data_IF_110193834836
#
_entry.id   IF_110193834836
#
_cell.length_a   1.000
_cell.length_b   1.000
_cell.length_c   1.000
_cell.angle_alpha   90.00
_cell.angle_beta   90.00
_cell.angle_gamma   90.00
#
_symmetry.space_group_name_H-M   'P 1'
#
loop_
_entity.id
_entity.type
_entity.pdbx_description
1 polymer ?
#
# COMPACT_ATOMS: atom_id res chain seq x y z
N UNK A 1 0.81 30.95 18.86
CA UNK A 1 1.57 29.68 18.19
C UNK A 1 0.13 29.47 17.18
N UNK A 2 1.34 29.65 15.95
CA UNK A 2 0.07 29.46 14.44
C UNK A 2 -0.58 28.02 14.55
N UNK A 3 -2.44 27.81 14.07
CA UNK A 3 -2.92 26.80 13.98
C UNK A 3 -1.75 25.50 13.49
N UNK A 4 -0.93 26.13 12.21
CA UNK A 4 -0.55 24.57 11.19
C UNK A 4 0.64 23.94 12.39
N UNK A 5 0.79 24.47 13.34
CA UNK A 5 1.84 23.70 14.26
C UNK A 5 1.21 22.73 15.46
N UNK A 6 0.01 22.63 15.60
CA UNK A 6 -0.98 22.31 16.68
C UNK A 6 -1.54 20.92 16.53
N UNK A 7 -1.74 20.59 15.09
CA UNK A 7 -2.25 19.23 14.87
C UNK A 7 -1.04 18.13 14.48
N UNK A 8 -0.23 18.23 14.09
CA UNK A 8 1.16 17.63 14.29
C UNK A 8 1.74 17.25 15.66
N UNK A 9 1.62 18.38 16.24
CA UNK A 9 2.09 18.25 17.93
C UNK A 9 0.96 17.21 18.98
N UNK A 10 -0.11 17.40 18.34
CA UNK A 10 -1.29 16.52 19.32
C UNK A 10 -1.23 15.31 18.51
N UNK A 11 -0.86 15.01 17.59
CA UNK A 11 -0.81 13.66 16.42
C UNK A 11 0.29 12.59 17.09
N UNK A 12 1.64 13.65 17.66
CA UNK A 12 2.99 12.67 17.58
C UNK A 12 2.63 12.45 19.82
N UNK A 13 2.42 13.58 20.52
CA UNK A 13 1.68 13.25 22.03
C UNK A 13 0.98 12.06 21.96
N UNK A 14 -0.64 11.75 21.00
CA UNK A 14 -1.39 10.99 21.14
C UNK A 14 -0.38 10.10 20.61
N UNK A 15 0.12 9.67 19.77
CA UNK A 15 1.00 8.19 19.22
C UNK A 15 1.98 7.66 20.45
N UNK A 16 2.94 8.86 20.77
CA UNK A 16 3.61 8.57 22.02
C UNK A 16 3.19 8.04 23.10
N UNK A 17 1.97 8.53 23.68
CA UNK A 17 1.08 7.85 24.62
C UNK A 17 0.75 6.20 24.42
N UNK A 18 0.11 5.98 23.40
CA UNK A 18 -0.46 4.78 22.92
C UNK A 18 0.74 4.11 23.23
N UNK A 19 1.91 4.64 22.69
CA UNK A 19 3.32 3.21 22.68
C UNK A 19 3.54 3.42 23.92
N UNK A 20 3.57 4.26 24.89
CA UNK A 20 3.88 4.00 25.98
C UNK A 20 2.97 2.86 26.93
N UNK A 21 1.76 2.97 26.51
CA UNK A 21 0.60 2.46 26.98
C UNK A 21 0.50 0.68 26.40
N UNK A 22 1.19 0.59 25.45
CA UNK A 22 1.45 -0.51 24.68
C UNK A 22 3.17 -1.24 25.39
N UNK A 23 3.88 -0.62 25.80
CA UNK A 23 4.93 -0.75 26.28
C UNK A 23 4.67 -1.57 27.86
N UNK A 24 4.14 -0.55 28.62
CA UNK A 24 3.59 -1.16 29.54
C UNK A 24 2.65 -2.44 29.87
N UNK A 25 1.46 -2.51 29.12
CA UNK A 25 0.58 -3.67 28.79
C UNK A 25 2.07 -4.98 28.33
N UNK A 26 3.13 -5.08 27.15
CA UNK A 26 3.74 -6.27 26.62
C UNK A 26 4.80 -6.17 27.84
N UNK A 27 5.15 -5.32 28.79
CA UNK A 27 6.08 -5.70 30.11
C UNK A 27 5.23 -6.37 31.03
N UNK A 28 4.44 -5.87 31.09
CA UNK A 28 3.21 -6.63 32.54
C UNK A 28 2.90 -7.23 31.90
N UNK A 29 1.65 -8.17 31.55
CA UNK A 29 0.73 -9.18 30.99
C UNK A 29 1.99 -9.79 30.13
N UNK A 30 2.73 -9.77 29.26
CA UNK A 30 3.25 -10.98 28.85
C UNK A 30 4.70 -11.62 29.53
N UNK A 31 5.16 -12.70 29.21
CA UNK A 31 6.51 -13.33 29.48
C UNK A 31 7.60 -12.80 28.74
N UNK A 32 8.72 -12.96 28.70
CA UNK A 32 9.81 -12.49 27.83
C UNK A 32 9.67 -13.35 26.63
N UNK A 33 9.71 -14.80 26.84
CA UNK A 33 9.18 -15.56 25.49
C UNK A 33 8.01 -15.23 24.83
N UNK A 34 6.99 -14.80 25.17
CA UNK A 34 5.84 -14.11 24.22
C UNK A 34 5.87 -12.89 23.61
N UNK A 35 7.12 -12.01 24.29
CA UNK A 35 7.60 -10.73 23.44
C UNK A 35 8.61 -11.16 22.81
N UNK A 36 9.34 -12.11 22.28
CA UNK A 36 9.80 -12.89 21.78
C UNK A 36 9.46 -12.97 20.43
N UNK A 37 8.00 -14.04 20.66
CA UNK A 37 7.68 -14.64 19.95
C UNK A 37 6.51 -13.28 18.84
N UNK A 38 6.27 -12.60 19.88
CA UNK A 38 5.58 -11.16 18.80
C UNK A 38 6.68 -10.60 18.33
N UNK A 39 7.46 -10.48 18.47
CA UNK A 39 8.44 -9.56 17.90
C UNK A 39 9.22 -10.42 16.66
N UNK A 40 9.33 -11.66 16.88
CA UNK A 40 9.40 -12.64 15.43
C UNK A 40 8.48 -12.85 14.50
N UNK A 41 7.69 -12.82 14.84
CA UNK A 41 6.17 -12.70 14.31
C UNK A 41 6.32 -11.22 13.20
N UNK A 42 6.14 -10.10 14.20
CA UNK A 42 6.32 -9.06 13.26
C UNK A 42 7.44 -8.72 12.39
N UNK A 43 8.74 -9.47 12.74
CA UNK A 43 10.26 -9.25 12.25
C UNK A 43 9.78 -10.41 10.37
N UNK A 44 8.78 -11.27 10.43
CA UNK A 44 8.86 -12.28 9.55
C UNK A 44 7.37 -11.40 8.27
N UNK A 45 6.48 -10.17 9.35
CA UNK A 45 5.29 -10.34 8.63
C UNK A 45 6.13 -8.79 7.73
N UNK A 46 7.09 -7.94 8.67
CA UNK A 46 7.82 -6.47 7.74
C UNK A 46 8.80 -7.53 6.34
N UNK A 47 9.79 -8.74 6.76
CA UNK A 47 10.59 -9.01 6.18
C UNK A 47 9.48 -9.80 4.73
N UNK A 48 8.33 -10.39 4.85
CA UNK A 48 7.64 -11.02 3.61
C UNK A 48 6.85 -10.01 2.83
N UNK A 49 6.36 -8.88 3.40
CA UNK A 49 5.83 -7.19 3.00
C UNK A 49 7.26 -6.61 2.57
N UNK A 50 8.67 -6.55 2.43
CA UNK A 50 9.31 -6.11 1.72
C UNK A 50 9.99 -6.46 0.28
N UNK A 51 10.03 -8.25 0.74
CA UNK A 51 9.92 -9.21 -0.27
C UNK A 51 9.29 -8.77 -1.12
N UNK A 52 7.73 -9.23 -1.22
CA UNK A 52 6.83 -8.81 -1.85
C UNK A 52 6.73 -7.39 -2.27
N UNK A 53 7.49 -6.59 -1.78
CA UNK A 53 6.88 -5.10 -2.10
C UNK A 53 7.88 -5.34 -2.80
N UNK A 54 9.40 -5.66 -3.34
CA UNK A 54 10.36 -5.47 -3.84
C UNK A 54 10.28 -6.00 -5.75
N UNK A 55 9.89 -7.66 -5.01
CA UNK A 55 9.11 -8.52 -6.40
C UNK A 55 8.02 -7.58 -6.87
N UNK A 56 6.90 -7.11 -6.74
CA UNK A 56 5.87 -6.26 -6.88
C UNK A 56 6.44 -5.07 -7.65
N UNK A 57 7.16 -4.20 -7.30
CA UNK A 57 7.62 -2.65 -7.85
C UNK A 57 8.72 -3.63 -9.21
N UNK A 58 9.08 -4.70 -8.70
CA UNK A 58 10.07 -5.46 -9.75
C UNK A 58 9.52 -5.53 -11.41
N UNK A 59 8.23 -6.41 -10.60
CA UNK A 59 7.38 -6.57 -11.92
C UNK A 59 6.19 -5.60 -12.62
N UNK A 60 6.24 -4.83 -11.74
CA UNK A 60 5.54 -3.59 -12.22
C UNK A 60 6.61 -2.88 -13.04
N UNK A 61 7.47 -2.63 -12.96
CA UNK A 61 8.44 -1.74 -13.42
C UNK A 61 8.80 -2.63 -14.90
N UNK A 62 8.78 -3.91 -14.49
CA UNK A 62 9.19 -4.76 -15.86
C UNK A 62 7.55 -4.39 -17.03
N UNK A 63 6.38 -4.62 -16.60
CA UNK A 63 5.46 -4.27 -17.18
C UNK A 63 5.22 -3.33 -18.33
N UNK A 64 6.05 -2.21 -17.31
CA UNK A 64 5.86 -0.54 -18.08
C UNK A 64 6.70 -0.85 -18.86
N UNK A 65 8.04 -1.34 -18.65
CA UNK A 65 9.02 -1.25 -19.75
C UNK A 65 8.63 -2.28 -21.23
N UNK A 66 7.68 -3.38 -20.51
CA UNK A 66 7.41 -3.85 -21.90
C UNK A 66 5.86 -3.76 -22.49
N UNK A 67 5.21 -2.70 -21.99
CA UNK A 67 4.13 -2.06 -22.39
C UNK A 67 4.25 -0.59 -23.47
N UNK A 68 5.59 -0.18 -23.10
CA UNK A 68 5.97 1.03 -23.74
C UNK A 68 6.95 0.51 -25.03
N UNK A 69 7.96 -0.70 -24.98
CA UNK A 69 8.30 -1.37 -25.61
C UNK A 69 7.45 -1.94 -26.81
N UNK A 70 6.35 -2.62 -26.63
CA UNK A 70 5.25 -2.73 -27.61
C UNK A 70 4.16 -1.55 -27.94
N UNK A 71 4.08 -0.55 -27.49
CA UNK A 71 3.80 0.75 -28.18
C UNK A 71 4.61 1.16 -29.30
N UNK A 72 6.40 1.18 -28.60
CA UNK A 72 7.34 1.57 -30.10
C UNK A 72 6.91 1.20 -31.15
N UNK A 73 7.45 -0.48 -31.19
CA UNK A 73 6.80 -1.23 -31.87
C UNK A 73 5.94 -1.22 -32.97
N UNK A 74 4.50 -1.15 -32.36
CA UNK A 74 3.56 -0.11 -32.97
C UNK A 74 3.71 0.92 -33.90
N UNK A 75 4.24 2.19 -33.24
CA UNK A 75 4.36 2.96 -33.84
C UNK A 75 5.32 3.19 -35.08
N UNK A 76 6.13 2.31 -34.97
CA UNK A 76 7.32 1.97 -35.90
C UNK A 76 6.86 1.25 -37.19
N UNK A 77 5.79 0.79 -36.74
CA UNK A 77 5.24 0.18 -37.80
C UNK A 77 4.10 0.90 -38.47
N UNK A 78 3.41 1.61 -37.70
CA UNK A 78 2.09 2.34 -38.54
C UNK A 78 2.61 4.07 -38.92
N UNK A 79 4.08 4.46 -38.38
CA UNK A 79 4.79 5.15 -39.09
C UNK A 79 5.69 5.08 -40.47
N UNK A 80 5.94 3.88 -41.06
CA UNK A 80 6.23 3.20 -42.11
C UNK A 80 5.78 4.16 -43.35
N UNK A 81 6.52 4.57 -44.01
CA UNK A 81 6.41 5.84 -45.25
C UNK A 81 5.53 5.75 -46.13
N UNK A 82 5.22 4.17 -46.26
CA UNK A 82 4.13 3.73 -47.45
C UNK A 82 2.88 3.28 -46.60
N UNK A 83 1.58 4.29 -46.43
CA UNK A 83 0.73 4.19 -45.85
C UNK A 83 -0.67 3.84 -46.99
N UNK A 84 -1.54 2.70 -47.12
CA UNK A 84 -2.49 2.65 -47.85
C UNK A 84 -3.79 3.94 -47.36
N UNK A 85 -3.81 4.77 -47.78
CA UNK A 85 -5.20 6.31 -47.61
C UNK A 85 -6.62 5.54 -48.50
N UNK A 86 -6.98 4.38 -49.07
CA UNK A 86 -7.88 3.98 -49.54
C UNK A 86 -8.38 2.91 -49.49
N UNK A 87 -9.34 2.24 -49.06
CA UNK A 87 -10.01 0.62 -49.48
C UNK A 87 -11.05 1.04 -50.77
N UNK A 88 -10.08 0.26 -51.81
CA UNK A 88 -11.58 0.09 -53.22
C UNK A 88 -11.92 -1.56 -52.78
N UNK A 89 -13.53 -1.21 -52.48
CA UNK A 89 -14.52 -2.17 -52.15
C UNK A 89 -15.00 -3.19 -53.63
N UNK A 90 -14.93 -4.14 -54.20
CA UNK A 90 -15.43 -4.83 -54.97
C UNK A 90 -16.74 -4.45 -55.58
N UNK A 91 -17.14 -3.56 -54.92
CA UNK A 91 -18.55 -2.84 -55.76
C UNK A 91 -17.94 -0.97 -56.19
N UNK A 92 -16.45 -0.74 -56.19
CA UNK A 92 -16.60 0.25 -56.62
C UNK A 92 -16.74 1.56 -55.74
N UNK A 93 -16.77 1.54 -54.68
CA UNK A 93 -17.07 2.04 -53.16
C UNK A 93 -15.61 2.25 -52.87
N UNK A 94 -14.81 3.36 -52.08
CA UNK A 94 -13.85 3.77 -51.94
C UNK A 94 -14.28 4.65 -50.45
N UNK A 95 -13.50 3.99 -49.37
CA UNK A 95 -13.49 4.19 -47.90
C UNK A 95 -12.12 5.02 -47.40
N UNK A 96 -11.64 6.19 -46.49
CA UNK A 96 -10.85 6.43 -46.47
C UNK A 96 -10.23 5.86 -45.20
N UNK A 97 -8.94 4.90 -45.42
CA UNK A 97 -8.17 4.56 -43.63
C UNK A 97 -8.12 6.03 -43.13
N UNK A 98 -8.66 6.18 -41.50
CA UNK A 98 -8.40 6.80 -40.30
C UNK A 98 -7.00 6.96 -39.82
N UNK A 99 -5.91 8.45 -40.16
CA UNK A 99 -4.87 8.00 -39.51
C UNK A 99 -4.58 7.88 -37.77
N UNK A 100 -4.71 6.83 -37.58
CA UNK A 100 -4.53 6.47 -36.05
C UNK A 100 -2.83 6.83 -35.30
N UNK A 101 -2.01 6.69 -36.60
CA UNK A 101 -0.22 7.22 -35.96
C UNK A 101 -0.06 8.42 -34.94
N UNK A 102 -0.85 9.62 -34.73
CA UNK A 102 -1.28 10.21 -33.62
C UNK A 102 -1.63 9.66 -32.41
N UNK A 103 -2.55 8.47 -32.42
CA UNK A 103 -2.95 8.24 -31.12
C UNK A 103 -1.82 7.44 -30.71
N UNK A 104 -0.97 6.71 -31.38
CA UNK A 104 0.17 5.73 -30.75
C UNK A 104 1.40 6.70 -30.51
N UNK A 105 1.25 7.60 -31.03
CA UNK A 105 2.98 8.49 -30.72
C UNK A 105 2.97 8.55 -29.18
N UNK A 106 4.32 7.88 -28.48
CA UNK A 106 4.55 7.82 -27.23
C UNK A 106 4.90 9.74 -26.74
N UNK A 107 4.23 9.70 -25.35
CA UNK A 107 4.60 10.74 -25.11
C UNK A 107 5.12 10.85 -23.99
N UNK A 108 6.05 11.68 -23.26
CA UNK A 108 6.79 11.87 -22.25
C UNK A 108 5.54 11.78 -20.86
N UNK A 109 4.64 12.10 -20.77
CA UNK A 109 3.41 12.35 -19.87
C UNK A 109 2.91 10.59 -19.64
N UNK A 110 2.59 10.23 -20.85
CA UNK A 110 2.52 8.89 -21.01
C UNK A 110 3.35 7.64 -20.51
N UNK A 111 4.49 7.96 -20.65
CA UNK A 111 5.67 7.36 -20.18
C UNK A 111 5.96 7.39 -18.92
N UNK A 112 5.49 8.85 -18.12
CA UNK A 112 6.13 8.56 -16.89
C UNK A 112 4.08 8.27 -15.71
N UNK A 113 3.54 8.53 -16.55
CA UNK A 113 2.19 7.70 -15.85
C UNK A 113 2.39 5.84 -15.86
N UNK A 114 2.31 5.62 -17.13
CA UNK A 114 2.85 4.25 -17.32
C UNK A 114 3.70 3.69 -15.83
N UNK A 115 4.89 4.37 -15.70
CA UNK A 115 5.78 3.67 -14.73
C UNK A 115 5.73 3.94 -13.60
N UNK A 116 4.83 5.30 -12.91
CA UNK A 116 4.05 5.31 -12.08
C UNK A 116 2.94 4.44 -11.58
N UNK A 117 1.94 4.26 -12.35
CA UNK A 117 0.74 3.65 -11.96
C UNK A 117 1.30 1.84 -11.86
N UNK A 118 2.32 1.62 -12.84
CA UNK A 118 2.86 0.22 -13.16
C UNK A 118 3.30 0.01 -11.84
N UNK A 119 4.20 1.07 -11.64
CA UNK A 119 5.25 0.73 -10.20
C UNK A 119 4.45 0.85 -8.93
N UNK A 120 3.90 1.67 -8.30
CA UNK A 120 2.87 1.90 -7.54
C UNK A 120 1.88 0.48 -7.27
N UNK A 121 1.10 0.03 -8.61
CA UNK A 121 0.45 -1.00 -8.49
C UNK A 121 1.09 -2.14 -7.70
N UNK A 122 2.58 -2.29 -8.75
CA UNK A 122 3.05 -3.48 -8.49
C UNK A 122 3.61 -3.48 -7.35
N UNK A 123 4.14 -2.75 -6.56
CA UNK A 123 4.33 -2.14 -5.42
C UNK A 123 3.65 -2.47 -3.70
N UNK A 124 2.37 -1.75 -4.70
CA UNK A 124 0.66 -2.35 -3.71
C UNK A 124 0.66 -3.57 -3.64
N UNK A 125 0.11 -4.49 -4.84
CA UNK A 125 0.11 -5.47 -4.68
C UNK A 125 1.07 -6.67 -4.17
N UNK A 126 2.26 -6.65 -4.55
CA UNK A 126 3.35 -6.72 -4.01
C UNK A 126 3.55 -6.95 -2.51
N UNK A 127 3.41 -5.81 -2.08
CA UNK A 127 3.36 -5.61 -0.69
C UNK A 127 1.85 -6.19 0.55
N UNK A 128 1.03 -6.06 -0.38
CA UNK A 128 -0.39 -6.64 0.01
C UNK A 128 -0.02 -8.36 0.41
N UNK A 129 0.38 -9.03 -0.56
CA UNK A 129 0.21 -10.53 -1.22
C UNK A 129 1.72 -10.55 0.38
N UNK A 130 3.03 -10.11 0.19
CA UNK A 130 3.71 -10.28 0.96
C UNK A 130 3.41 -10.14 2.85
N UNK A 131 2.19 -8.88 2.80
CA UNK A 131 1.93 -9.24 4.20
C UNK A 131 1.12 -9.86 4.61
N UNK A 132 -0.25 -10.59 3.85
CA UNK A 132 -0.66 -11.79 3.99
C UNK A 132 -0.05 -13.13 4.32
N UNK A 133 1.54 -13.20 3.27
CA UNK A 133 1.69 -14.91 3.56
C UNK A 133 2.87 -14.18 4.64
N UNK A 134 3.45 -12.91 5.37
CA UNK A 134 4.07 -12.69 6.47
C UNK A 134 3.11 -13.03 7.76
N UNK A 135 1.77 -12.69 7.32
CA UNK A 135 0.88 -12.69 8.55
C UNK A 135 0.26 -13.91 9.12
N UNK A 136 0.24 -15.01 7.85
CA UNK A 136 0.06 -16.18 8.11
C UNK A 136 1.26 -17.09 8.13
N UNK A 137 2.38 -16.68 7.90
CA UNK A 137 3.37 -17.23 8.97
C UNK A 137 3.80 -16.80 9.75
N UNK A 138 3.24 -15.68 10.78
CA UNK A 138 4.13 -15.28 12.04
C UNK A 138 2.43 -15.32 12.62
N UNK A 139 1.64 -15.76 12.08
CA UNK A 139 0.30 -16.21 12.93
C UNK A 139 0.24 -17.38 13.55
N UNK A 140 1.31 -18.33 13.00
CA UNK A 140 1.38 -19.69 13.42
C UNK A 140 2.92 -19.58 13.95
N UNK A 141 3.57 -18.55 14.65
CA UNK A 141 4.43 -18.46 15.67
C UNK A 141 3.67 -18.35 16.70
N UNK A 142 2.82 -17.32 16.82
CA UNK A 142 2.30 -17.10 17.99
C UNK A 142 0.74 -18.01 18.48
N UNK A 143 0.25 -18.75 17.41
CA UNK A 143 -0.75 -19.60 17.67
C UNK A 143 -0.30 -21.32 18.14
N UNK A 144 1.31 -21.51 17.53
CA UNK A 144 1.45 -22.70 17.96
C UNK A 144 1.50 -23.45 19.29
N UNK A 145 1.46 -22.24 20.54
CA UNK A 145 1.55 -22.45 21.59
C UNK A 145 -0.09 -22.01 22.36
N UNK A 146 -1.39 -22.69 22.55
CA UNK A 146 -2.32 -22.39 23.14
C UNK A 146 -2.13 -21.58 24.42
N UNK A 147 -1.37 -21.96 24.97
CA UNK A 147 -1.28 -20.94 26.48
C UNK A 147 -1.16 -19.73 25.99
N UNK A 148 0.34 -19.30 25.54
CA UNK A 148 1.07 -18.35 24.72
C UNK A 148 0.00 -17.72 23.85
N UNK A 149 -0.95 -18.17 23.26
CA UNK A 149 -2.37 -17.67 22.22
C UNK A 149 -2.91 -16.76 23.59
N UNK A 150 -3.71 -17.49 24.44
CA UNK A 150 -4.39 -17.23 25.00
C UNK A 150 -3.81 -15.87 26.13
N UNK A 151 -2.56 -16.06 26.28
CA UNK A 151 -2.03 -14.37 27.25
C UNK A 151 -1.98 -13.77 26.26
N UNK A 152 -1.11 -13.53 25.29
CA UNK A 152 -1.54 -12.25 24.28
C UNK A 152 -2.55 -11.74 23.93
N UNK A 153 -3.54 -12.39 23.54
CA UNK A 153 -5.00 -12.22 23.19
C UNK A 153 -5.41 -11.30 24.38
N UNK A 154 -5.65 -11.74 25.53
CA UNK A 154 -5.68 -11.28 26.90
C UNK A 154 -4.91 -10.26 27.04
N UNK A 155 -3.44 -9.81 27.26
CA UNK A 155 -3.06 -8.90 27.10
C UNK A 155 -3.62 -8.04 26.28
N UNK A 156 -3.55 -8.12 25.16
CA UNK A 156 -3.82 -7.31 24.02
C UNK A 156 -5.66 -6.53 24.16
N UNK A 157 -6.26 -7.03 24.53
CA UNK A 157 -7.74 -7.35 25.57
C UNK A 157 -8.00 -5.93 26.14
N UNK A 158 -6.99 -6.09 27.36
CA UNK A 158 -6.62 -5.31 27.93
C UNK A 158 -6.39 -3.81 27.43
N UNK A 159 -4.91 -3.95 26.68
CA UNK A 159 -4.43 -2.97 25.82
C UNK A 159 -5.80 -1.97 25.27
N UNK A 160 -7.06 -2.85 24.83
CA UNK A 160 -7.54 -2.11 23.70
C UNK A 160 -8.40 -1.97 24.79
N UNK A 161 -9.06 -2.56 25.54
CA UNK A 161 -9.88 -1.90 26.83
C UNK A 161 -9.41 -0.03 27.07
N UNK A 162 -7.71 -0.24 27.51
CA UNK A 162 -7.63 0.67 28.39
C UNK A 162 -7.15 1.90 27.10
N UNK A 163 -6.81 1.85 25.78
CA UNK A 163 -7.32 3.01 25.03
C UNK A 163 -8.50 3.39 25.12
N UNK A 164 -9.85 2.41 24.40
CA UNK A 164 -10.66 3.25 24.53
C UNK A 164 -10.79 4.11 25.89
N UNK A 165 -10.95 3.48 26.95
CA UNK A 165 -11.49 4.22 28.00
C UNK A 165 -10.73 5.42 28.17
N UNK A 166 -9.32 5.81 27.77
CA UNK A 166 -8.52 6.76 27.57
C UNK A 166 -9.04 7.59 26.36
N UNK A 167 -9.48 7.28 25.13
CA UNK A 167 -10.41 8.13 24.40
C UNK A 167 -11.34 8.44 24.70
N UNK A 168 -12.25 7.98 25.37
CA UNK A 168 -13.38 8.32 26.23
C UNK A 168 -13.43 9.37 27.00
N UNK A 169 -12.21 8.71 28.12
CA UNK A 169 -11.56 10.10 29.00
C UNK A 169 -11.18 11.23 28.35
N UNK A 170 -10.51 11.29 27.05
CA UNK A 170 -10.23 12.29 26.34
C UNK A 170 -11.23 13.23 25.49
N UNK A 171 -12.37 12.26 25.45
CA UNK A 171 -13.57 13.11 24.67
C UNK A 171 -14.90 13.79 26.16
N UNK A 172 -14.61 12.98 26.74
CA UNK A 172 -15.58 13.72 28.10
C UNK A 172 -14.58 15.03 29.18
N UNK A 173 -12.87 14.97 29.06
CA UNK A 173 -12.32 16.17 29.32
C UNK A 173 -12.61 17.44 28.35
N UNK A 174 -13.31 17.36 27.13
CA UNK A 174 -14.09 18.32 26.63
C UNK A 174 -13.06 18.99 25.76
N UNK A 175 -12.30 18.46 24.68
CA UNK A 175 -11.80 19.53 23.93
C UNK A 175 -12.99 20.09 23.17
N UNK A 176 -13.58 21.24 23.44
CA UNK A 176 -14.69 22.03 23.40
C UNK A 176 -15.23 21.88 21.54
N UNK A 177 -16.08 20.74 21.54
CA UNK A 177 -16.67 20.23 20.23
C UNK A 177 -17.51 21.65 19.63
N UNK A 178 -17.57 22.94 20.72
CA UNK A 178 -18.02 23.69 19.66
C UNK A 178 -16.68 24.63 18.71
N UNK A 179 -15.50 24.83 19.40
CA UNK A 179 -14.39 25.11 18.74
C UNK A 179 -14.00 24.66 17.55
N UNK A 180 -14.63 23.18 17.53
CA UNK A 180 -13.80 22.46 16.65
C UNK A 180 -14.81 22.20 14.86
N UNK A 181 -16.58 22.46 15.64
CA UNK A 181 -17.33 22.45 14.58
C UNK A 181 -18.03 23.75 13.75
N UNK A 182 -17.74 24.74 14.75
CA UNK A 182 -17.67 26.13 14.14
C UNK A 182 -16.54 27.29 13.85
#
# INVERSE_FOLDING_TARGET
LTMPDIYPTLRNRRSNELARLADQHLQHDLRPQDRDALKAASHKVAFWTTVGSAVGLGLGLYTAFRLRSSRKAFFEVFRAREKPTQVVFADGRTEHIPDITPLLKPTTLGDFTTYFFAGAGGLFLGGELGFLGGAGSGSRCITADPERRQRIETAFRKFRAEVLRKEADELDRGLDVSDQMF
#
